data_IF_872527183444
#
_entry.id   IF_872527183444
#
_cell.length_a   1.000
_cell.length_b   1.000
_cell.length_c   1.000
_cell.angle_alpha   90.00
_cell.angle_beta   90.00
_cell.angle_gamma   90.00
#
_symmetry.space_group_name_H-M   'P 1'
#
loop_
_entity.id
_entity.type
_entity.pdbx_description
1 polymer ?
#
# COMPACT_ATOMS: atom_id res chain seq x y z
N UNK A 1 16.02 -30.81 -68.53
CA UNK A 1 16.79 -30.49 -67.70
C UNK A 1 16.29 -30.41 -66.36
N UNK A 2 16.30 -31.24 -65.06
CA UNK A 2 16.12 -30.69 -64.11
C UNK A 2 17.41 -30.20 -63.59
N UNK A 3 16.83 -28.88 -62.70
CA UNK A 3 17.26 -28.12 -61.68
C UNK A 3 17.88 -28.55 -60.62
N UNK A 4 19.15 -28.23 -60.36
CA UNK A 4 19.63 -29.08 -59.54
C UNK A 4 19.90 -28.48 -58.09
N UNK A 5 20.06 -27.05 -57.98
CA UNK A 5 20.25 -26.04 -57.36
C UNK A 5 19.23 -24.61 -57.06
N UNK A 6 19.10 -24.33 -56.53
CA UNK A 6 18.24 -22.86 -56.41
C UNK A 6 18.50 -21.70 -55.37
N UNK A 7 19.35 -22.05 -54.56
CA UNK A 7 20.49 -20.81 -53.47
C UNK A 7 21.85 -20.87 -53.42
N UNK A 8 22.43 -19.60 -53.27
CA UNK A 8 23.37 -19.42 -53.66
C UNK A 8 24.16 -19.97 -52.16
N UNK A 9 23.50 -19.81 -50.98
CA UNK A 9 24.07 -20.89 -49.78
C UNK A 9 23.89 -22.27 -50.20
N UNK A 10 23.37 -22.82 -50.86
CA UNK A 10 23.26 -24.25 -51.04
C UNK A 10 24.42 -24.54 -51.96
N UNK A 11 24.91 -23.49 -53.22
CA UNK A 11 26.05 -23.86 -54.45
C UNK A 11 27.45 -23.48 -53.21
N UNK A 12 27.29 -22.91 -52.40
CA UNK A 12 28.81 -22.55 -51.74
C UNK A 12 29.00 -23.34 -50.61
N UNK A 13 28.33 -24.15 -50.08
CA UNK A 13 28.04 -25.23 -49.21
C UNK A 13 28.37 -26.84 -49.86
N UNK A 14 28.10 -26.62 -50.96
CA UNK A 14 28.41 -28.11 -52.15
C UNK A 14 29.95 -27.68 -52.22
N UNK A 15 30.33 -26.56 -53.25
CA UNK A 15 31.95 -26.40 -53.42
C UNK A 15 32.69 -26.06 -52.04
N UNK A 16 31.86 -25.72 -51.17
CA UNK A 16 33.27 -25.76 -50.00
C UNK A 16 33.28 -27.46 -49.66
N UNK A 17 32.08 -28.52 -49.70
CA UNK A 17 32.05 -29.94 -49.54
C UNK A 17 33.25 -30.68 -50.14
N UNK A 18 33.39 -29.78 -51.34
CA UNK A 18 34.40 -30.51 -52.80
C UNK A 18 35.46 -29.85 -52.68
N UNK A 19 35.59 -29.13 -52.15
CA UNK A 19 37.22 -28.15 -51.59
C UNK A 19 37.36 -27.65 -52.90
N UNK A 20 36.08 -26.64 -53.56
CA UNK A 20 36.38 -26.01 -55.00
C UNK A 20 36.43 -24.67 -54.40
N UNK A 21 37.78 -24.48 -54.47
CA UNK A 21 38.05 -22.82 -54.36
C UNK A 21 37.74 -22.05 -55.66
N UNK A 22 36.41 -21.79 -55.66
CA UNK A 22 36.09 -20.63 -56.78
C UNK A 22 36.43 -19.23 -57.03
N UNK A 23 36.55 -18.46 -55.71
CA UNK A 23 37.07 -17.66 -55.95
C UNK A 23 38.48 -17.42 -56.03
N UNK A 24 39.14 -18.42 -55.48
CA UNK A 24 40.78 -18.52 -55.12
C UNK A 24 41.01 -18.32 -57.21
N UNK A 25 42.18 -17.74 -57.25
CA UNK A 25 42.60 -17.30 -58.85
C UNK A 25 44.03 -17.91 -59.14
N UNK A 26 44.38 -18.77 -58.42
CA UNK A 26 45.26 -20.16 -58.88
C UNK A 26 44.84 -20.93 -59.17
N UNK A 27 43.52 -21.20 -58.47
CA UNK A 27 42.63 -22.77 -58.76
C UNK A 27 41.76 -22.66 -59.79
N UNK A 28 41.38 -21.43 -60.16
CA UNK A 28 40.03 -20.89 -61.47
C UNK A 28 41.26 -19.74 -62.09
N UNK A 29 42.00 -20.31 -62.94
CA UNK A 29 42.77 -18.88 -63.15
C UNK A 29 41.85 -18.68 -64.86
N UNK A 30 41.39 -16.66 -64.56
CA UNK A 30 40.74 -16.56 -65.96
C UNK A 30 41.57 -16.00 -66.52
N UNK A 31 41.01 -15.33 -67.64
CA UNK A 31 41.77 -14.80 -68.96
C UNK A 31 42.82 -13.44 -68.43
N UNK A 32 41.96 -12.43 -67.71
CA UNK A 32 42.39 -11.13 -66.89
C UNK A 32 43.06 -11.48 -65.50
N UNK A 33 43.09 -12.61 -64.73
CA UNK A 33 44.26 -13.21 -63.91
C UNK A 33 45.39 -13.55 -64.65
N UNK A 34 45.78 -14.33 -65.98
CA UNK A 34 46.34 -14.62 -66.28
C UNK A 34 47.32 -13.50 -67.12
N UNK A 35 46.78 -12.58 -67.84
CA UNK A 35 47.42 -11.45 -67.99
C UNK A 35 48.10 -10.81 -66.68
N UNK A 36 47.18 -10.63 -65.52
CA UNK A 36 47.87 -10.16 -64.82
C UNK A 36 49.10 -10.50 -63.74
N UNK A 37 49.07 -11.94 -63.94
CA UNK A 37 50.10 -13.25 -63.36
C UNK A 37 51.01 -12.38 -64.12
N UNK A 38 50.98 -13.21 -65.93
CA UNK A 38 52.44 -13.38 -66.25
C UNK A 38 52.81 -11.80 -67.09
N UNK A 39 52.40 -10.73 -66.65
CA UNK A 39 52.66 -9.54 -67.00
C UNK A 39 53.06 -8.70 -65.93
N UNK A 40 52.91 -9.00 -65.04
CA UNK A 40 52.98 -8.16 -63.85
C UNK A 40 54.41 -8.39 -63.28
N UNK A 41 55.32 -7.62 -63.32
CA UNK A 41 56.92 -7.37 -62.73
C UNK A 41 57.11 -6.67 -61.49
N UNK A 42 55.66 -5.69 -60.86
CA UNK A 42 55.85 -5.08 -59.43
C UNK A 42 55.53 -6.15 -58.34
N UNK A 43 56.27 -6.11 -57.26
CA UNK A 43 56.78 -6.86 -56.31
C UNK A 43 55.62 -7.21 -55.37
N UNK A 44 54.76 -6.04 -55.78
CA UNK A 44 53.59 -6.00 -54.22
C UNK A 44 52.60 -6.53 -54.83
N UNK A 45 51.79 -6.86 -56.56
CA UNK A 45 50.86 -6.76 -56.69
C UNK A 45 51.17 -8.74 -56.69
N UNK A 46 52.20 -9.56 -56.94
CA UNK A 46 52.96 -10.33 -56.79
C UNK A 46 52.63 -10.84 -55.23
N UNK A 47 52.95 -10.32 -54.11
CA UNK A 47 52.76 -10.64 -52.86
C UNK A 47 50.94 -10.52 -52.30
N UNK A 48 50.14 -9.61 -53.40
CA UNK A 48 48.67 -9.77 -52.78
C UNK A 48 48.33 -10.90 -53.56
N UNK A 49 48.42 -11.32 -54.53
CA UNK A 49 47.95 -12.35 -55.18
C UNK A 49 48.58 -13.90 -54.64
N UNK A 50 49.78 -13.51 -53.57
CA UNK A 50 50.42 -14.91 -53.01
C UNK A 50 49.08 -14.68 -51.75
N UNK A 51 49.10 -13.80 -51.12
CA UNK A 51 48.25 -13.85 -49.70
C UNK A 51 46.90 -14.05 -50.37
N UNK A 52 46.61 -13.86 -51.18
CA UNK A 52 45.06 -13.86 -51.65
C UNK A 52 44.64 -15.83 -52.09
N UNK A 53 45.41 -15.95 -53.10
CA UNK A 53 45.55 -17.06 -53.40
C UNK A 53 46.35 -18.28 -52.17
N UNK A 54 46.73 -18.05 -51.09
CA UNK A 54 47.10 -18.76 -50.43
C UNK A 54 45.74 -18.57 -48.84
N UNK A 55 45.26 -17.96 -49.02
CA UNK A 55 43.74 -17.27 -48.20
C UNK A 55 44.41 -16.91 -46.63
N UNK A 56 45.31 -16.10 -46.78
CA UNK A 56 46.04 -15.74 -46.01
C UNK A 56 45.44 -14.17 -45.81
N UNK A 57 45.06 -13.52 -46.75
CA UNK A 57 44.50 -12.14 -46.75
C UNK A 57 43.11 -12.25 -45.43
N UNK A 58 42.18 -13.55 -45.70
CA UNK A 58 40.95 -13.54 -44.99
C UNK A 58 41.28 -14.22 -43.56
N UNK A 59 42.15 -15.39 -43.13
CA UNK A 59 42.93 -15.43 -42.08
C UNK A 59 43.34 -13.84 -41.29
N UNK A 60 44.14 -13.30 -41.91
CA UNK A 60 44.55 -12.27 -41.74
C UNK A 60 43.47 -11.01 -40.79
N UNK A 61 42.34 -10.67 -42.00
CA UNK A 61 41.26 -10.16 -41.68
C UNK A 61 40.24 -10.58 -40.39
N UNK A 62 40.01 -12.18 -40.42
CA UNK A 62 39.90 -12.35 -39.21
C UNK A 62 40.33 -12.40 -37.95
N UNK A 63 41.82 -12.65 -38.06
CA UNK A 63 42.49 -12.00 -36.84
C UNK A 63 42.24 -10.99 -36.30
N UNK A 64 42.17 -9.84 -37.15
CA UNK A 64 41.94 -8.25 -36.74
C UNK A 64 40.54 -8.42 -36.55
N UNK A 65 39.35 -8.63 -37.26
CA UNK A 65 38.28 -8.58 -36.55
C UNK A 65 38.22 -8.94 -35.13
N UNK A 66 38.80 -10.43 -34.81
CA UNK A 66 38.66 -11.12 -33.25
C UNK A 66 39.21 -10.36 -32.40
N UNK A 67 40.33 -9.69 -32.98
CA UNK A 67 41.11 -8.42 -31.64
C UNK A 67 40.11 -6.98 -31.70
N UNK A 68 39.64 -6.58 -32.55
CA UNK A 68 38.20 -5.81 -32.67
C UNK A 68 37.41 -5.64 -31.63
N UNK A 69 36.70 -7.41 -31.52
CA UNK A 69 35.73 -7.67 -31.10
C UNK A 69 35.66 -8.35 -29.62
N UNK A 70 37.28 -8.50 -29.09
CA UNK A 70 38.08 -8.66 -27.77
C UNK A 70 38.08 -7.88 -27.11
N UNK A 71 38.53 -6.26 -27.66
CA UNK A 71 38.05 -4.81 -27.27
C UNK A 71 36.90 -4.56 -26.68
N UNK A 72 36.03 -4.93 -28.00
CA UNK A 72 34.68 -4.12 -27.82
C UNK A 72 34.00 -5.22 -26.45
N UNK A 73 34.12 -6.91 -26.62
CA UNK A 73 33.71 -7.42 -25.47
C UNK A 73 33.92 -6.96 -23.73
N UNK A 74 35.27 -6.56 -24.22
CA UNK A 74 36.40 -6.32 -22.90
C UNK A 74 35.53 -4.73 -22.05
N UNK A 75 35.04 -3.66 -22.97
CA UNK A 75 34.26 -2.79 -22.94
C UNK A 75 33.74 -2.54 -22.04
N UNK A 76 32.50 -3.55 -23.06
CA UNK A 76 31.12 -3.88 -22.78
C UNK A 76 31.36 -4.12 -21.23
N UNK A 77 32.21 -5.15 -20.99
CA UNK A 77 32.38 -6.06 -19.72
C UNK A 77 32.11 -5.22 -18.37
N UNK A 78 33.81 -4.44 -18.38
CA UNK A 78 33.56 -2.78 -18.28
C UNK A 78 32.48 -2.60 -17.81
N UNK A 79 32.06 -1.96 -18.46
CA UNK A 79 30.71 -0.86 -17.95
C UNK A 79 29.45 -1.42 -17.63
N UNK A 80 29.48 -3.18 -17.82
CA UNK A 80 28.33 -4.06 -17.18
C UNK A 80 29.08 -4.47 -15.75
N UNK A 81 29.92 -3.85 -15.24
CA UNK A 81 30.47 -4.47 -14.21
C UNK A 81 30.47 -3.20 -13.07
N UNK A 82 31.06 -2.20 -13.86
CA UNK A 82 30.52 -0.86 -12.94
C UNK A 82 29.47 -0.85 -12.53
N UNK A 83 27.99 -1.30 -13.84
CA UNK A 83 26.34 -0.54 -13.61
C UNK A 83 26.12 -1.93 -12.40
N UNK A 84 26.68 -3.12 -12.24
CA UNK A 84 26.34 -4.17 -11.60
C UNK A 84 26.82 -3.40 -9.71
N UNK A 85 27.83 -3.04 -9.83
CA UNK A 85 28.22 -2.30 -8.30
C UNK A 85 27.66 -1.39 -8.37
N UNK A 86 26.88 -0.33 -8.83
CA UNK A 86 25.90 0.92 -8.73
C UNK A 86 24.70 -0.39 -8.40
N UNK A 87 24.09 -0.96 -8.78
CA UNK A 87 22.80 -1.62 -8.34
C UNK A 87 22.87 -2.26 -7.24
N UNK A 88 24.26 -2.86 -6.96
CA UNK A 88 24.47 -3.70 -5.63
C UNK A 88 24.35 -2.38 -4.50
N UNK A 89 24.94 -1.09 -4.73
CA UNK A 89 25.18 -0.29 -3.70
C UNK A 89 23.35 0.38 -3.64
N UNK A 90 22.86 0.27 -5.01
CA UNK A 90 21.13 0.79 -4.51
C UNK A 90 20.51 -0.46 -3.87
N UNK A 91 20.22 -1.40 -4.42
CA UNK A 91 19.38 -2.78 -3.35
C UNK A 91 20.30 -2.24 -1.64
N UNK A 92 21.10 -2.12 -1.17
CA UNK A 92 21.97 -2.10 -0.15
C UNK A 92 20.99 -1.21 0.55
N UNK A 93 21.03 0.18 -0.22
CA UNK A 93 20.82 1.33 0.47
C UNK A 93 19.22 1.32 0.38
N UNK A 94 18.15 0.51 -0.61
CA UNK A 94 16.47 0.53 -0.14
C UNK A 94 16.25 -0.68 0.72
N UNK A 95 17.35 -2.06 0.92
CA UNK A 95 16.98 -2.49 1.86
C UNK A 95 17.52 -1.93 3.83
N UNK A 96 17.86 -1.16 3.78
CA UNK A 96 18.59 -0.11 4.97
C UNK A 96 16.85 0.39 5.20
N UNK A 97 16.44 1.38 4.05
CA UNK A 97 15.15 2.22 4.23
C UNK A 97 13.92 1.32 4.42
N UNK A 98 13.85 0.04 3.76
CA UNK A 98 12.79 -0.91 4.28
C UNK A 98 12.73 -0.98 5.48
N UNK A 99 14.22 -1.47 6.11
CA UNK A 99 14.31 -2.00 8.05
C UNK A 99 13.47 -0.40 8.50
N UNK A 100 13.99 0.87 8.16
CA UNK A 100 13.84 1.69 8.95
C UNK A 100 12.37 1.78 8.78
N UNK A 101 11.97 1.71 7.39
CA UNK A 101 9.90 1.46 7.62
C UNK A 101 9.60 0.45 8.28
N UNK A 102 9.89 -0.35 8.65
CA UNK A 102 8.92 -1.70 9.85
C UNK A 102 9.60 -0.72 10.75
N UNK A 103 10.49 -0.56 11.42
CA UNK A 103 10.54 0.22 12.37
C UNK A 103 9.45 1.35 12.57
N UNK A 104 9.09 2.10 11.84
CA UNK A 104 8.06 3.69 11.98
C UNK A 104 6.94 2.81 12.01
N UNK A 105 6.58 1.48 11.43
CA UNK A 105 5.09 0.85 11.24
C UNK A 105 4.90 0.46 12.61
N UNK A 106 5.76 -0.54 13.46
CA UNK A 106 5.82 -0.48 14.72
C UNK A 106 5.74 0.41 15.10
N UNK A 107 6.10 1.62 15.60
CA UNK A 107 5.91 2.79 16.27
C UNK A 107 4.40 3.39 15.89
N UNK A 108 4.10 3.87 15.08
CA UNK A 108 3.04 3.60 14.48
C UNK A 108 1.50 3.03 15.10
N UNK A 109 2.18 1.58 15.42
CA UNK A 109 0.84 0.93 15.64
C UNK A 109 0.76 0.84 17.38
N UNK A 110 2.26 1.53 17.81
CA UNK A 110 1.90 1.43 19.40
C UNK A 110 1.67 2.70 19.52
N UNK A 111 1.48 3.43 19.11
CA UNK A 111 0.98 4.88 18.94
C UNK A 111 -0.18 4.86 19.00
N UNK A 112 -1.33 4.15 17.66
CA UNK A 112 -2.66 3.41 18.02
C UNK A 112 -2.96 3.18 18.92
N UNK A 113 -2.42 1.91 19.40
CA UNK A 113 -2.95 1.50 20.32
C UNK A 113 -2.69 2.52 22.20
N UNK A 114 -1.82 3.16 22.44
CA UNK A 114 -1.68 4.15 23.32
C UNK A 114 -2.97 5.47 22.84
N UNK A 115 -3.24 5.62 21.99
CA UNK A 115 -4.63 6.63 21.11
C UNK A 115 -5.99 6.04 21.66
N UNK A 116 -6.10 4.68 21.83
CA UNK A 116 -7.01 3.99 21.81
C UNK A 116 -7.29 3.58 23.72
N UNK A 117 -6.64 3.20 23.84
CA UNK A 117 -5.96 3.15 25.22
C UNK A 117 -6.10 4.18 26.34
N UNK A 118 -6.07 5.58 25.68
CA UNK A 118 -6.28 6.88 26.30
C UNK A 118 -8.12 7.45 26.10
N UNK A 119 -8.19 7.29 24.92
CA UNK A 119 -10.07 7.10 24.68
C UNK A 119 -11.01 6.41 25.73
N UNK A 120 -10.81 5.23 25.65
CA UNK A 120 -11.36 4.31 26.14
C UNK A 120 -11.23 4.70 27.66
N UNK A 121 -9.66 5.29 28.53
CA UNK A 121 -9.81 5.85 29.49
C UNK A 121 -10.94 6.77 29.75
N UNK A 122 -10.48 8.14 29.12
CA UNK A 122 -11.29 8.81 29.28
C UNK A 122 -12.96 8.69 29.26
N UNK A 123 -13.72 7.76 28.31
CA UNK A 123 -14.95 7.13 28.21
C UNK A 123 -15.24 6.05 29.58
N UNK A 124 -14.54 5.53 30.06
CA UNK A 124 -14.77 4.59 31.38
C UNK A 124 -15.08 5.69 32.54
N UNK A 125 -13.63 6.79 32.75
CA UNK A 125 -14.30 7.76 33.49
C UNK A 125 -15.61 8.35 33.62
N UNK A 126 -15.83 8.86 32.49
CA UNK A 126 -17.20 9.48 31.78
C UNK A 126 -18.26 8.84 32.47
N UNK A 127 -18.24 7.33 31.86
CA UNK A 127 -19.31 6.76 32.24
C UNK A 127 -19.48 6.35 33.21
N UNK A 128 -18.35 6.26 34.51
CA UNK A 128 -18.80 6.14 35.38
C UNK A 128 -18.89 7.22 36.41
N UNK A 129 -18.82 8.64 36.13
CA UNK A 129 -19.25 9.58 36.71
C UNK A 129 -21.16 9.67 36.55
N UNK A 130 -21.53 9.46 35.08
CA UNK A 130 -22.60 9.50 34.74
C UNK A 130 -23.19 8.50 35.73
N UNK A 131 -22.70 7.09 35.40
CA UNK A 131 -23.13 5.99 36.38
C UNK A 131 -23.82 6.57 37.68
N UNK A 132 -22.85 7.19 38.50
CA UNK A 132 -22.56 7.91 39.71
C UNK A 132 -23.93 8.88 40.14
N UNK A 133 -23.68 9.73 39.33
CA UNK A 133 -25.44 10.70 39.22
C UNK A 133 -26.40 10.24 38.82
N UNK A 134 -26.69 8.72 38.23
CA UNK A 134 -27.85 8.13 38.05
C UNK A 134 -28.23 7.66 39.33
N UNK A 135 -27.46 6.98 39.80
CA UNK A 135 -27.23 6.49 41.12
C UNK A 135 -27.59 7.62 42.44
N UNK A 136 -27.27 8.28 42.84
CA UNK A 136 -27.91 9.47 43.49
C UNK A 136 -28.79 10.15 42.55
N UNK A 137 -29.41 10.10 41.85
CA UNK A 137 -30.86 10.92 41.01
C UNK A 137 -31.72 9.50 41.72
N UNK A 138 -31.84 8.39 41.78
CA UNK A 138 -32.65 7.50 41.77
C UNK A 138 -32.97 7.32 43.24
N UNK A 139 -31.62 7.98 43.90
CA UNK A 139 -32.06 7.95 45.73
C UNK A 139 -32.73 9.01 45.60
N UNK A 140 -32.60 10.18 45.22
CA UNK A 140 -33.50 11.59 45.83
C UNK A 140 -34.70 11.22 44.84
N UNK A 141 -35.25 10.49 43.52
CA UNK A 141 -36.61 10.36 43.11
C UNK A 141 -37.21 9.39 44.41
N UNK A 142 -36.62 8.59 44.94
CA UNK A 142 -37.29 7.37 45.98
C UNK A 142 -37.19 8.14 47.01
N UNK A 143 -36.66 8.82 47.87
CA UNK A 143 -36.67 10.22 48.71
C UNK A 143 -38.17 11.14 48.56
N UNK A 144 -38.17 11.49 47.04
CA UNK A 144 -39.07 13.02 47.15
C UNK A 144 -40.63 11.74 46.63
N UNK A 145 -40.37 10.17 46.28
CA UNK A 145 -41.65 9.44 45.94
C UNK A 145 -42.40 9.04 47.85
N UNK A 146 -41.53 8.81 48.18
CA UNK A 146 -41.95 8.84 50.06
C UNK A 146 -42.20 10.00 50.79
N UNK A 147 -41.24 11.16 50.49
CA UNK A 147 -42.31 12.32 51.08
C UNK A 147 -43.71 12.74 50.28
N UNK A 148 -43.97 12.78 48.87
CA UNK A 148 -45.03 12.70 48.37
C UNK A 148 -46.33 11.92 48.80
N UNK A 149 -45.94 10.84 49.33
CA UNK A 149 -46.46 9.68 49.63
C UNK A 149 -47.06 10.30 51.15
N UNK A 150 -45.59 10.52 52.26
CA UNK A 150 -46.22 11.24 53.67
C UNK A 150 -47.43 12.48 53.43
N UNK A 151 -47.09 13.79 52.57
CA UNK A 151 -47.95 14.41 52.20
C UNK A 151 -49.31 14.56 51.83
N UNK A 152 -49.45 13.32 50.91
CA UNK A 152 -51.07 12.79 50.61
C UNK A 152 -51.42 12.49 52.13
N UNK A 153 -50.49 12.14 52.56
CA UNK A 153 -51.84 11.41 54.09
C UNK A 153 -51.96 12.16 55.12
N UNK A 154 -51.33 13.23 54.84
CA UNK A 154 -51.14 14.61 55.90
C UNK A 154 -52.21 15.17 54.98
N UNK A 155 -52.27 15.48 54.00
CA UNK A 155 -53.59 16.64 53.18
C UNK A 155 -54.76 15.75 53.32
N UNK A 156 -54.93 13.96 53.47
CA UNK A 156 -55.81 13.59 53.42
C UNK A 156 -56.49 13.42 55.24
N UNK A 157 -55.37 13.59 56.02
CA UNK A 157 -56.20 13.60 57.36
C UNK A 157 -56.39 15.49 57.16
N UNK A 158 -55.99 16.58 57.06
CA UNK A 158 -56.34 17.79 57.42
C UNK A 158 -57.57 17.60 56.93
N UNK A 159 -58.03 17.19 55.46
CA UNK A 159 -59.31 17.04 54.99
C UNK A 159 -60.43 16.53 55.76
N UNK A 160 -60.36 15.57 56.35
CA UNK A 160 -60.79 15.08 57.65
C UNK A 160 -61.36 15.65 59.17
N UNK A 161 -60.58 16.62 59.25
CA UNK A 161 -60.34 17.52 60.30
C UNK A 161 -60.99 18.73 60.10
N UNK A 162 -60.75 19.22 58.86
CA UNK A 162 -61.12 20.25 58.28
C UNK A 162 -63.25 19.99 57.89
N UNK A 163 -63.39 19.28 57.75
CA UNK A 163 -64.80 18.58 57.40
C UNK A 163 -65.50 18.41 58.59
N UNK A 164 -64.49 17.79 59.42
CA UNK A 164 -64.93 17.69 61.09
C UNK A 164 -65.55 18.81 61.88
N UNK A 165 -64.54 19.64 61.52
CA UNK A 165 -64.74 21.38 61.73
C UNK A 165 -65.46 21.83 61.50
N UNK A 166 -65.80 21.68 59.99
CA UNK A 166 -67.41 22.41 59.44
C UNK A 166 -68.62 22.20 60.43
N UNK A 167 -68.24 20.24 60.53
CA UNK A 167 -69.85 19.67 60.83
C UNK A 167 -69.83 20.40 62.59
N UNK A 168 -68.65 20.32 63.22
CA UNK A 168 -69.16 20.87 64.90
C UNK A 168 -69.45 22.61 64.66
N UNK A 169 -68.98 23.60 63.54
CA UNK A 169 -69.42 24.83 63.43
C UNK A 169 -70.60 24.64 63.23
N UNK A 170 -71.01 24.07 62.13
CA UNK A 170 -72.66 24.25 62.15
C UNK A 170 -73.65 23.65 63.06
N UNK A 171 -73.02 22.77 64.12
CA UNK A 171 -73.81 22.39 65.27
C UNK A 171 -74.05 23.27 66.50
N UNK A 172 -72.75 23.88 66.43
CA UNK A 172 -72.70 25.30 67.10
C UNK A 172 -73.33 26.51 66.77
N UNK A 173 -73.90 26.69 65.76
CA UNK A 173 -74.24 27.76 64.93
C UNK A 173 -75.98 27.44 64.77
N UNK A 174 -76.28 26.49 64.90
CA UNK A 174 -77.43 25.47 65.24
C UNK A 174 -78.10 25.80 66.54
N UNK A 175 -76.76 26.09 68.16
CA UNK A 175 -77.13 26.04 69.00
C UNK A 175 -77.44 27.42 69.36
N UNK A 176 -76.47 27.91 68.47
CA UNK A 176 -76.96 29.47 68.90
C UNK A 176 -78.00 30.15 68.49
N UNK A 177 -78.79 29.63 67.67
CA UNK A 177 -79.99 30.44 67.03
C UNK A 177 -81.13 29.50 67.85
N UNK A 178 -81.01 27.86 68.15
CA UNK A 178 -81.97 27.85 68.84
C UNK A 178 -81.73 28.32 70.45
N UNK A 179 -80.90 29.62 71.45
CA UNK A 179 -80.44 29.57 72.30
C UNK A 179 -81.25 31.20 72.14
N UNK A 180 -80.84 31.66 70.76
CA UNK A 180 -81.37 33.00 70.55
C UNK A 180 -82.80 33.17 70.38
N UNK A 181 -83.78 31.78 69.75
CA UNK A 181 -85.31 31.45 69.89
C UNK A 181 -85.62 31.26 71.45
N UNK A 182 -85.11 30.62 72.24
CA UNK A 182 -85.29 30.24 73.83
C UNK A 182 -85.23 32.17 74.69
N UNK A 183 -84.09 32.41 73.96
CA UNK A 183 -84.32 34.23 74.59
C UNK A 183 -85.36 34.90 74.26
N UNK A 184 -85.63 34.76 72.46
CA UNK A 184 -86.77 35.43 72.06
C UNK A 184 -88.29 34.99 72.73
N UNK A 185 -88.38 33.85 73.31
CA UNK A 185 -89.55 33.19 74.05
C UNK A 185 -89.72 33.75 75.07
N UNK A 186 -88.63 33.98 75.70
CA UNK A 186 -88.62 34.83 77.60
C UNK A 186 -88.95 36.25 77.25
N UNK A 187 -89.26 36.94 76.45
CA UNK A 187 -89.52 38.44 76.35
C UNK A 187 -90.68 38.55 75.80
N UNK A 188 -91.47 37.56 75.73
CA UNK A 188 -93.35 37.79 75.78
C UNK A 188 -93.62 36.90 77.01
#
# INVERSE_FOLDING_TARGET
NTIVMRSRSEVLSITAHFNIQVDNPICILNQDFSKTFLNTQDPKIKYKLFMHATNLDDVWQGYIDTETYDQEIENKLKVKQESSEVFKNHIESLSAKILIAAELENIDQKLNELKIKLLSRVIMDLNSQKYHQIKLRRVEESRLEEQIHVDKNNSAKIEKLQTEYQSLTEKANSFEQEIRKIIKKKET
#
